data_IF_296255826628
#
_entry.id   IF_296255826628
#
_cell.length_a   1.000
_cell.length_b   1.000
_cell.length_c   1.000
_cell.angle_alpha   90.00
_cell.angle_beta   90.00
_cell.angle_gamma   90.00
#
_symmetry.space_group_name_H-M   'P 1'
#
loop_
_entity.id
_entity.type
_entity.pdbx_description
1 polymer ?
#
# COMPACT_ATOMS: atom_id res chain seq x y z
N UNK A 1 36.14 15.98 4.86
CA UNK A 1 35.18 15.74 5.66
C UNK A 1 33.81 16.76 5.22
N UNK A 2 33.94 17.54 4.15
CA UNK A 2 32.51 18.54 3.86
C UNK A 2 32.10 17.36 2.66
N UNK A 3 32.28 16.63 2.16
CA UNK A 3 31.78 15.44 1.25
C UNK A 3 30.89 14.51 1.61
N UNK A 4 31.56 14.10 3.11
CA UNK A 4 30.71 13.08 3.89
C UNK A 4 29.51 14.01 4.37
N UNK A 5 29.77 15.13 4.98
CA UNK A 5 28.04 15.35 5.33
C UNK A 5 27.53 15.73 4.37
N UNK A 6 27.96 15.93 3.05
CA UNK A 6 26.61 15.98 2.18
C UNK A 6 26.34 14.77 1.47
N UNK A 7 26.83 13.42 1.73
CA UNK A 7 26.57 12.42 1.20
C UNK A 7 25.63 11.92 2.83
N UNK A 8 25.86 12.04 3.51
CA UNK A 8 24.84 11.98 4.62
C UNK A 8 23.43 12.95 4.76
N UNK A 9 24.07 14.20 4.51
CA UNK A 9 22.50 14.99 4.28
C UNK A 9 22.03 14.93 3.08
N UNK A 10 22.34 13.90 1.75
CA UNK A 10 21.64 13.46 0.35
C UNK A 10 21.14 12.39 0.99
N UNK A 11 21.68 10.84 2.39
CA UNK A 11 21.24 10.04 2.60
C UNK A 11 19.56 10.08 3.61
N UNK A 12 19.70 11.11 4.31
CA UNK A 12 18.61 11.87 5.27
C UNK A 12 17.42 11.76 4.09
N UNK A 13 17.41 12.46 2.76
CA UNK A 13 16.55 12.84 2.25
C UNK A 13 15.11 11.79 1.85
N UNK A 14 15.88 10.59 1.52
CA UNK A 14 15.16 8.74 1.26
C UNK A 14 14.63 7.72 2.93
N UNK A 15 15.10 8.45 3.74
CA UNK A 15 14.88 7.62 4.87
C UNK A 15 13.31 7.53 5.08
N UNK A 16 12.26 8.42 4.68
CA UNK A 16 11.25 8.57 4.74
C UNK A 16 10.56 7.42 3.54
N UNK A 17 11.35 7.66 2.40
CA UNK A 17 10.82 6.64 1.60
C UNK A 17 11.09 5.11 2.22
N UNK A 18 12.03 4.65 2.52
CA UNK A 18 12.67 3.58 3.07
C UNK A 18 11.51 3.20 3.89
N UNK A 19 11.77 4.08 4.83
CA UNK A 19 9.99 3.66 6.06
C UNK A 19 9.17 3.04 5.34
N UNK A 20 8.51 3.78 4.55
CA UNK A 20 7.64 3.76 3.60
C UNK A 20 6.81 2.06 3.10
N UNK A 21 8.17 2.24 2.47
CA UNK A 21 8.45 0.92 1.64
C UNK A 21 8.39 -0.35 2.52
N UNK A 22 9.23 -0.40 3.33
CA UNK A 22 9.07 -0.97 5.10
C UNK A 22 8.00 -1.84 5.41
N UNK A 23 6.63 -0.47 5.77
CA UNK A 23 5.50 -1.03 5.95
C UNK A 23 4.35 -1.35 5.02
N UNK A 24 4.81 -0.86 3.59
CA UNK A 24 4.02 -1.42 2.95
C UNK A 24 4.02 -2.77 2.48
N UNK A 25 5.47 -3.26 2.60
CA UNK A 25 6.15 -5.24 2.21
C UNK A 25 5.82 -6.12 3.76
N UNK A 26 5.72 -5.00 4.83
CA UNK A 26 5.34 -5.46 6.34
C UNK A 26 3.75 -5.93 5.74
N UNK A 27 2.76 -5.09 5.13
CA UNK A 27 1.11 -5.22 5.26
C UNK A 27 1.08 -6.50 3.44
N UNK A 28 2.05 -6.14 3.09
CA UNK A 28 2.01 -7.03 1.61
C UNK A 28 2.24 -8.78 2.27
N UNK A 29 3.35 -8.71 2.69
CA UNK A 29 3.17 -10.00 3.43
C UNK A 29 2.83 -10.31 4.88
N UNK A 30 2.62 -9.55 5.68
CA UNK A 30 2.39 -9.73 7.15
C UNK A 30 0.86 -9.97 7.22
N UNK A 31 -0.53 -9.53 6.11
CA UNK A 31 -1.66 -9.66 6.38
C UNK A 31 -1.82 -11.32 5.39
N UNK A 32 -2.18 -12.44 6.36
CA UNK A 32 -2.80 -13.53 5.80
C UNK A 32 -4.16 -14.01 6.57
N UNK A 33 -4.52 -15.38 5.88
CA UNK A 33 -5.69 -15.49 6.45
C UNK A 33 -6.14 -15.90 7.82
N UNK A 34 -5.24 -16.57 8.39
CA UNK A 34 -4.92 -16.41 9.93
C UNK A 34 -5.26 -15.04 11.19
N UNK A 35 -5.18 -13.83 10.29
CA UNK A 35 -4.74 -12.52 11.01
C UNK A 35 -5.58 -11.70 10.34
N UNK A 36 -6.35 -12.39 9.44
CA UNK A 36 -7.23 -11.02 9.04
C UNK A 36 -8.56 -10.70 9.38
N UNK A 37 -9.24 -11.44 10.45
CA UNK A 37 -9.96 -10.63 11.35
C UNK A 37 -9.47 -9.93 12.42
N UNK A 38 -8.50 -9.89 12.72
CA UNK A 38 -7.85 -8.89 13.45
C UNK A 38 -7.11 -8.25 12.41
N UNK A 39 -6.52 -7.97 11.72
CA UNK A 39 -5.58 -6.90 10.78
C UNK A 39 -7.14 -6.29 9.69
N UNK A 40 -7.83 -7.09 8.76
CA UNK A 40 -8.63 -6.09 8.38
C UNK A 40 -10.29 -5.41 9.00
N UNK A 41 -10.29 -4.84 9.53
CA UNK A 41 -11.06 -4.01 9.91
C UNK A 41 -12.59 -4.70 9.75
N UNK A 42 -12.78 -3.89 7.62
CA UNK A 42 -13.82 -4.30 7.40
C UNK A 42 -14.19 -5.79 7.13
N UNK A 43 -13.04 -6.78 6.93
CA UNK A 43 -13.51 -7.92 7.51
C UNK A 43 -13.76 -8.52 8.88
N UNK A 44 -13.22 -7.88 9.51
CA UNK A 44 -13.79 -7.88 11.23
C UNK A 44 -15.24 -7.99 11.38
N UNK A 45 -15.44 -6.65 11.23
CA UNK A 45 -17.06 -6.16 11.15
C UNK A 45 -18.01 -6.78 10.27
N UNK A 46 -17.31 -7.80 9.65
CA UNK A 46 -18.91 -8.85 8.76
C UNK A 46 -19.38 -9.52 9.58
N UNK A 47 -20.98 -9.51 9.40
CA UNK A 47 -21.73 -10.55 10.11
C UNK A 47 -20.91 -12.35 8.95
N UNK A 48 -21.11 -13.11 10.01
CA UNK A 48 -21.19 -14.56 9.76
C UNK A 48 -21.26 -14.83 8.04
N UNK A 49 -22.63 -14.39 7.69
CA UNK A 49 -23.07 -14.17 6.21
C UNK A 49 -22.50 -13.94 5.62
N UNK A 50 -21.99 -12.65 5.92
CA UNK A 50 -21.45 -11.94 4.84
C UNK A 50 -19.98 -12.56 4.89
N UNK A 51 -19.04 -12.33 5.47
CA UNK A 51 -17.96 -13.17 5.61
C UNK A 51 -18.05 -15.24 4.79
N UNK A 52 -18.89 -15.80 4.99
CA UNK A 52 -19.25 -16.80 4.22
C UNK A 52 -19.13 -16.22 2.53
N UNK A 53 -20.00 -14.98 2.42
CA UNK A 53 -20.16 -14.69 0.98
C UNK A 53 -19.02 -13.85 0.23
N UNK A 54 -17.71 -14.09 1.36
CA UNK A 54 -16.67 -13.00 1.07
C UNK A 54 -15.81 -13.74 0.48
N UNK A 55 -14.83 -13.82 -0.84
CA UNK A 55 -13.86 -14.58 -1.11
C UNK A 55 -12.48 -13.93 -0.57
N UNK A 56 -12.21 -14.05 0.48
CA UNK A 56 -10.61 -13.62 1.66
C UNK A 56 -9.65 -14.31 1.04
N UNK A 57 -9.66 -15.39 -0.06
CA UNK A 57 -8.10 -15.59 -0.26
C UNK A 57 -7.71 -14.34 -1.52
N UNK A 58 -8.48 -14.55 -2.57
CA UNK A 58 -9.09 -13.38 -3.54
C UNK A 58 -8.62 -11.82 -3.37
N UNK A 59 -9.06 -11.61 -1.96
CA UNK A 59 -8.95 -10.31 -1.37
C UNK A 59 -7.55 -10.31 -0.96
N UNK A 60 -7.13 -11.12 -0.35
CA UNK A 60 -5.64 -10.97 0.29
C UNK A 60 -4.71 -11.29 -1.19
N UNK A 61 -4.97 -11.75 -1.85
CA UNK A 61 -4.31 -11.89 -3.59
C UNK A 61 -3.92 -10.31 -4.09
N UNK A 62 -5.32 -9.60 -3.91
CA UNK A 62 -5.32 -8.14 -4.60
C UNK A 62 -4.51 -7.30 -3.30
N UNK A 63 -4.73 -7.56 -2.04
CA UNK A 63 -4.21 -6.69 -0.62
C UNK A 63 -2.45 -7.21 -1.16
N UNK A 64 -2.08 -7.98 -1.38
CA UNK A 64 -0.32 -8.37 -1.07
C UNK A 64 -0.20 -7.49 -2.89
N UNK A 65 -0.75 -7.55 -3.90
CA UNK A 65 -0.08 -7.21 -5.16
C UNK A 65 -0.35 -5.72 -5.48
N UNK A 66 -1.19 -5.55 -4.48
CA UNK A 66 -1.16 -3.48 -4.27
C UNK A 66 -0.19 -3.02 -3.55
N UNK A 67 -0.14 -3.78 -2.33
CA UNK A 67 1.10 -3.06 -1.71
C UNK A 67 2.55 -3.17 -2.49
N UNK A 68 2.44 -4.41 -2.83
CA UNK A 68 3.95 -4.84 -3.66
C UNK A 68 3.84 -3.45 -4.94
N UNK A 69 2.59 -3.45 -5.43
CA UNK A 69 2.71 -2.48 -6.79
C UNK A 69 2.95 -0.92 -6.26
N UNK A 70 2.34 -0.72 -4.93
CA UNK A 70 2.55 0.38 -4.21
C UNK A 70 4.02 1.01 -3.94
N UNK A 71 4.83 -0.03 -3.30
CA UNK A 71 6.50 0.04 -3.04
C UNK A 71 7.10 0.09 -4.65
N UNK A 72 6.74 -0.22 -5.65
CA UNK A 72 8.05 -0.40 -6.65
C UNK A 72 7.51 1.03 -7.50
N UNK A 73 6.20 1.91 -7.73
CA UNK A 73 5.34 2.63 -8.31
C UNK A 73 5.96 3.82 -7.40
N UNK A 74 5.82 4.14 -6.31
CA UNK A 74 6.19 5.10 -5.34
C UNK A 74 7.55 5.51 -5.35
N UNK A 75 8.43 4.29 -4.88
CA UNK A 75 9.53 4.73 -5.66
C UNK A 75 10.22 4.84 -6.15
N UNK A 76 9.49 4.57 -8.06
CA UNK A 76 9.84 5.02 -9.00
C UNK A 76 9.37 7.01 -8.92
N UNK A 77 7.95 7.37 -8.62
CA UNK A 77 7.73 8.41 -8.75
C UNK A 77 8.64 9.24 -8.11
N UNK A 78 9.43 9.03 -6.54
CA UNK A 78 9.97 9.68 -5.82
C UNK A 78 11.45 9.82 -6.86
N UNK A 79 11.85 8.66 -7.03
CA UNK A 79 13.24 9.22 -8.37
C UNK A 79 13.22 10.01 -9.51
N UNK A 80 11.93 9.61 -10.23
CA UNK A 80 11.68 10.54 -11.22
C UNK A 80 11.57 12.02 -10.72
N UNK A 81 10.72 12.28 -9.85
CA UNK A 81 10.22 13.77 -9.37
C UNK A 81 11.71 14.23 -8.66
N UNK A 82 12.39 13.43 -7.82
CA UNK A 82 13.57 13.72 -6.84
C UNK A 82 14.80 14.04 -8.45
N UNK A 83 14.52 13.60 -9.48
CA UNK A 83 16.11 13.54 -10.47
C UNK A 83 15.66 14.96 -10.99
N UNK A 84 14.10 15.63 -11.46
CA UNK A 84 14.05 16.47 -12.20
C UNK A 84 12.99 18.08 -10.84
N UNK A 85 13.23 17.68 -9.93
CA UNK A 85 12.94 18.78 -8.88
C UNK A 85 13.84 18.38 -7.49
N UNK A 86 13.24 19.77 -6.40
CA UNK A 86 13.48 19.62 -5.22
C UNK A 86 13.02 18.65 -4.43
N UNK A 87 13.49 18.60 -3.05
CA UNK A 87 12.93 17.55 -2.21
C UNK A 87 11.27 17.77 -1.80
N UNK A 88 11.17 18.99 -1.73
CA UNK A 88 9.89 19.91 -1.69
C UNK A 88 8.73 19.28 -2.23
N UNK A 89 8.90 19.62 -3.60
CA UNK A 89 8.05 19.58 -4.84
C UNK A 89 7.86 17.74 -4.77
N UNK A 90 8.95 16.98 -4.70
CA UNK A 90 9.41 15.37 -4.87
C UNK A 90 8.51 15.09 -4.03
N UNK A 91 8.29 15.32 -1.79
CA UNK A 91 7.38 14.90 -1.55
C UNK A 91 5.72 15.47 -1.72
N UNK A 92 5.61 16.36 -2.32
CA UNK A 92 4.65 16.59 -2.76
C UNK A 92 4.18 15.33 -3.61
N UNK A 93 4.76 15.48 -5.04
CA UNK A 93 3.69 14.63 -6.02
C UNK A 93 3.89 12.96 -5.35
N UNK A 94 5.03 12.32 -4.32
CA UNK A 94 4.98 11.20 -3.95
C UNK A 94 3.40 11.23 -3.18
N UNK A 95 3.37 11.92 -1.77
CA UNK A 95 2.12 12.25 -1.23
C UNK A 95 0.35 12.49 -1.97
N UNK A 96 0.94 13.05 -3.47
CA UNK A 96 -0.59 13.11 -4.25
C UNK A 96 -0.48 11.70 -4.73
N UNK A 97 0.52 11.24 -5.06
CA UNK A 97 0.38 9.34 -6.02
C UNK A 97 -0.33 8.57 -4.77
N UNK A 98 0.28 8.35 -3.79
CA UNK A 98 -0.04 8.09 -2.09
C UNK A 98 -1.83 8.10 -2.46
N UNK A 99 -2.32 9.10 -2.02
CA UNK A 99 -3.36 9.38 -2.19
C UNK A 99 -4.19 8.76 -3.26
N UNK A 100 -3.99 8.69 -4.72
CA UNK A 100 -4.66 8.52 -5.45
C UNK A 100 -4.77 6.90 -5.82
N UNK A 101 -3.51 6.31 -4.83
CA UNK A 101 -3.07 4.74 -4.91
C UNK A 101 -4.29 4.40 -4.15
N UNK A 102 -4.75 4.86 -2.91
CA UNK A 102 -5.07 4.45 -1.68
C UNK A 102 -6.77 4.86 -2.26
N UNK A 103 -7.02 5.89 -2.61
CA UNK A 103 -8.32 5.77 -3.31
C UNK A 103 -8.77 4.59 -4.86
N UNK A 104 -8.01 4.61 -5.04
CA UNK A 104 -8.36 3.50 -5.94
C UNK A 104 -8.29 2.16 -4.88
N UNK A 105 -7.27 1.67 -3.84
CA UNK A 105 -7.32 0.89 -3.02
C UNK A 105 -8.84 0.41 -2.34
N UNK A 106 -9.37 1.66 -2.04
CA UNK A 106 -10.93 1.40 -1.45
C UNK A 106 -11.80 1.10 -2.94
N UNK A 107 -11.80 1.94 -3.58
CA UNK A 107 -12.78 1.87 -5.02
C UNK A 107 -12.60 0.19 -5.39
N UNK A 108 -11.69 -0.64 -5.46
CA UNK A 108 -12.05 -2.13 -5.42
C UNK A 108 -11.66 -2.56 -4.16
N UNK A 109 -11.86 -2.39 -3.17
CA UNK A 109 -11.92 -2.99 -2.10
C UNK A 109 -13.22 -3.47 -1.68
N UNK A 110 -13.66 -2.21 -1.57
CA UNK A 110 -15.16 -1.86 -1.78
C UNK A 110 -16.47 -2.57 -2.82
N UNK A 111 -16.11 -2.86 -3.83
CA UNK A 111 -16.51 -3.28 -5.11
C UNK A 111 -16.69 -5.14 -4.81
N UNK A 112 -17.92 -5.88 -5.73
CA UNK A 112 -17.95 -7.13 -5.66
C UNK A 112 -17.60 -7.70 -6.46
N UNK A 113 -15.75 -7.34 -6.35
CA UNK A 113 -15.05 -8.55 -7.11
C UNK A 113 -14.56 -9.47 -6.21
N UNK A 114 -14.67 -9.21 -4.68
CA UNK A 114 -14.56 -10.27 -3.82
C UNK A 114 -15.84 -11.11 -3.16
N UNK A 115 -17.02 -10.76 -3.88
CA UNK A 115 -17.96 -11.39 -3.21
C UNK A 115 -17.59 -13.19 -3.90
N UNK A 116 -18.14 -14.22 -3.37
CA UNK A 116 -17.69 -15.75 -3.84
C UNK A 116 -19.29 -15.88 -4.97
N UNK A 117 -18.51 -16.11 -5.77
CA UNK A 117 -19.52 -16.53 -6.75
C UNK A 117 -21.01 -17.62 -6.98
N UNK A 118 -20.71 -18.47 -5.57
CA UNK A 118 -21.44 -19.41 -5.21
C UNK A 118 -22.61 -18.99 -4.44
N UNK A 119 -22.57 -17.70 -3.91
CA UNK A 119 -23.35 -17.40 -2.82
C UNK A 119 -23.94 -16.41 -4.12
N UNK A 120 -25.41 -16.80 -4.35
CA UNK A 120 -26.67 -16.42 -5.41
C UNK A 120 -27.37 -15.38 -4.12
N UNK A 121 -27.65 -13.97 -4.74
CA UNK A 121 -28.47 -13.50 -3.50
C UNK A 121 -29.98 -13.83 -3.69
#
# INVERSE_FOLDING_TARGET
MKSIKITLLALNNFIGLIVCNLIFLILAYGINKNNAELLLAGYNTMSKEMKDAFNIDKYLIFLKKFFIYLTLYSTMVFFVTRYFFNIRITAIAYAIFLVIAFIYFIIISNSNKFKNSNYNE
#
